data_IF_794059449592
#
_entry.id   IF_794059449592
#
_cell.length_a   1.000
_cell.length_b   1.000
_cell.length_c   1.000
_cell.angle_alpha   90.00
_cell.angle_beta   90.00
_cell.angle_gamma   90.00
#
_symmetry.space_group_name_H-M   'P 1'
#
loop_
_entity.id
_entity.type
_entity.pdbx_description
1 polymer ?
#
# COMPACT_ATOMS: atom_id res chain seq x y z
N UNK A 1 -1.99 -44.76 -37.21
CA UNK A 1 -1.62 -43.11 -36.76
C UNK A 1 -2.20 -42.44 -36.16
N UNK A 2 -3.57 -42.20 -37.12
CA UNK A 2 -4.46 -40.81 -35.87
C UNK A 2 -4.76 -40.79 -34.68
N UNK A 3 -5.19 -42.27 -34.39
CA UNK A 3 -5.64 -42.31 -32.67
C UNK A 3 -3.87 -41.98 -31.87
N UNK A 4 -3.04 -42.32 -32.04
CA UNK A 4 -2.06 -41.86 -31.48
C UNK A 4 -1.81 -39.78 -31.54
N UNK A 5 -1.89 -39.55 -32.63
CA UNK A 5 -1.96 -38.25 -33.31
C UNK A 5 -2.83 -37.00 -32.38
N UNK A 6 -4.16 -38.08 -32.77
CA UNK A 6 -5.41 -36.99 -31.22
C UNK A 6 -4.81 -37.25 -30.31
N UNK A 7 -4.48 -38.32 -29.79
CA UNK A 7 -4.58 -38.42 -27.90
C UNK A 7 -3.04 -37.13 -27.68
N UNK A 8 -1.85 -37.07 -28.71
CA UNK A 8 -1.01 -36.15 -27.93
C UNK A 8 -1.65 -34.60 -28.43
N UNK A 9 -2.92 -34.18 -29.37
CA UNK A 9 -3.19 -33.41 -29.03
C UNK A 9 -4.52 -32.93 -28.41
N UNK A 10 -5.08 -33.75 -27.62
CA UNK A 10 -5.61 -33.43 -26.28
C UNK A 10 -5.03 -33.11 -25.06
N UNK A 11 -3.69 -33.56 -24.97
CA UNK A 11 -2.45 -33.74 -24.11
C UNK A 11 -1.93 -32.80 -24.09
N UNK A 12 -1.85 -32.26 -25.39
CA UNK A 12 -1.61 -30.66 -25.25
C UNK A 12 -2.16 -29.13 -24.82
N UNK A 13 -3.66 -29.50 -25.52
CA UNK A 13 -4.89 -28.43 -25.15
C UNK A 13 -5.17 -28.48 -23.35
N UNK A 14 -5.06 -29.99 -22.65
CA UNK A 14 -5.56 -29.77 -21.28
C UNK A 14 -4.25 -29.07 -20.54
N UNK A 15 -2.68 -29.06 -20.96
CA UNK A 15 -1.77 -28.26 -20.97
C UNK A 15 -1.55 -27.10 -20.86
N UNK A 16 -2.33 -26.64 -22.16
CA UNK A 16 -2.73 -25.10 -21.90
C UNK A 16 -3.93 -24.97 -21.51
N UNK A 17 -4.58 -25.48 -21.26
CA UNK A 17 -6.21 -24.81 -19.67
C UNK A 17 -5.49 -24.32 -18.59
N UNK A 18 -4.60 -25.44 -18.27
CA UNK A 18 -4.15 -25.21 -16.64
C UNK A 18 -3.11 -24.10 -17.02
N UNK A 19 -2.14 -23.66 -18.09
CA UNK A 19 -1.07 -23.01 -17.87
C UNK A 19 -2.04 -21.29 -18.22
N UNK A 20 -3.24 -21.39 -18.61
CA UNK A 20 -4.02 -19.81 -18.61
C UNK A 20 -4.33 -19.40 -17.75
N UNK A 21 -5.11 -20.46 -16.92
CA UNK A 21 -5.65 -20.20 -15.31
C UNK A 21 -4.24 -19.81 -14.34
N UNK A 22 -3.46 -20.46 -14.59
CA UNK A 22 -2.06 -19.59 -13.50
C UNK A 22 -1.82 -18.93 -13.89
N UNK A 23 -1.80 -18.39 -15.24
CA UNK A 23 -0.84 -17.17 -15.43
C UNK A 23 -1.95 -15.99 -15.64
N UNK A 24 -3.13 -16.29 -15.64
CA UNK A 24 -4.15 -15.32 -15.54
C UNK A 24 -3.94 -14.91 -13.58
N UNK A 25 -4.01 -15.92 -12.80
CA UNK A 25 -3.96 -15.76 -11.29
C UNK A 25 -2.28 -14.91 -10.77
N UNK A 26 -1.10 -15.37 -11.75
CA UNK A 26 -0.15 -14.64 -11.43
C UNK A 26 -0.15 -13.30 -11.79
N UNK A 27 -0.77 -12.94 -13.16
CA UNK A 27 -0.75 -11.71 -13.26
C UNK A 27 -1.56 -10.74 -12.52
N UNK A 28 -2.47 -11.23 -11.48
CA UNK A 28 -3.31 -10.28 -10.71
C UNK A 28 -2.64 -10.33 -9.07
N UNK A 29 -1.93 -11.61 -9.16
CA UNK A 29 -1.15 -11.36 -7.89
C UNK A 29 -0.07 -10.41 -8.04
N UNK A 30 0.46 -10.08 -8.75
CA UNK A 30 1.21 -8.89 -9.67
C UNK A 30 0.90 -7.89 -9.04
N UNK A 31 -0.30 -7.45 -9.86
CA UNK A 31 -0.56 -6.32 -9.46
C UNK A 31 -1.51 -6.04 -8.07
N UNK A 32 -1.43 -6.80 -7.18
CA UNK A 32 -2.13 -6.37 -5.85
C UNK A 32 -0.96 -6.17 -5.15
N UNK A 33 0.32 -7.12 -5.42
CA UNK A 33 2.01 -6.74 -4.98
C UNK A 33 2.48 -5.35 -5.05
N UNK A 34 2.28 -4.98 -6.31
CA UNK A 34 2.37 -3.81 -6.69
C UNK A 34 1.71 -2.79 -6.53
N UNK A 35 0.57 -2.80 -6.01
CA UNK A 35 -0.22 -1.42 -5.13
C UNK A 35 0.10 -1.54 -4.11
N UNK A 36 0.29 -2.93 -3.10
CA UNK A 36 0.55 -3.17 -1.93
C UNK A 36 2.16 -2.04 -1.52
N UNK A 37 2.94 -2.81 -2.45
CA UNK A 37 4.29 -2.00 -2.46
C UNK A 37 4.33 -0.34 -2.92
N UNK A 38 3.69 0.55 -3.37
CA UNK A 38 3.31 1.71 -4.01
C UNK A 38 2.37 1.97 -2.88
N UNK A 39 1.24 1.67 -1.88
CA UNK A 39 0.90 2.35 -0.52
C UNK A 39 2.13 2.96 0.26
N UNK A 40 2.99 1.42 0.35
CA UNK A 40 3.57 1.48 1.36
C UNK A 40 4.74 2.63 0.87
N UNK A 41 5.03 3.06 0.15
CA UNK A 41 5.86 3.77 -0.73
C UNK A 41 5.48 5.09 -0.04
N UNK A 42 4.23 5.52 -0.40
CA UNK A 42 3.63 6.44 -0.21
C UNK A 42 3.72 6.99 1.09
N UNK A 43 3.35 5.79 1.90
CA UNK A 43 3.32 6.10 3.91
C UNK A 43 4.79 6.25 4.44
N UNK A 44 5.50 5.47 3.59
CA UNK A 44 6.76 5.62 4.07
C UNK A 44 7.31 7.24 3.35
N UNK A 45 7.05 7.54 2.68
CA UNK A 45 7.14 9.42 1.99
C UNK A 45 6.48 10.45 3.22
N UNK A 46 5.25 9.68 3.44
CA UNK A 46 4.55 10.84 4.89
C UNK A 46 4.90 10.87 5.70
N UNK A 47 5.91 9.50 6.24
CA UNK A 47 6.29 9.13 7.85
C UNK A 47 7.52 10.16 7.68
N UNK A 48 8.47 9.86 6.44
CA UNK A 48 9.65 10.91 6.81
C UNK A 48 9.29 12.24 6.40
N UNK A 49 8.38 13.01 6.28
CA UNK A 49 7.86 13.98 6.06
C UNK A 49 7.41 14.55 7.72
N UNK A 50 6.58 13.53 7.38
CA UNK A 50 5.70 13.90 9.38
C UNK A 50 7.13 13.96 10.45
N UNK A 51 8.25 12.82 10.20
CA UNK A 51 9.76 12.95 11.64
C UNK A 51 10.47 14.53 10.97
N UNK A 52 10.83 14.74 9.95
CA UNK A 52 11.35 16.36 9.29
C UNK A 52 10.61 16.98 10.46
N UNK A 53 9.22 17.19 10.31
CA UNK A 53 8.37 17.81 10.74
C UNK A 53 8.72 17.97 12.42
N UNK A 54 8.55 16.97 13.07
CA UNK A 54 8.37 16.58 14.52
C UNK A 54 9.57 17.19 14.58
N UNK A 55 10.62 17.23 14.24
CA UNK A 55 12.14 17.99 14.71
C UNK A 55 12.32 19.18 14.48
N UNK A 56 11.41 19.68 13.66
CA UNK A 56 11.28 21.38 13.07
C UNK A 56 10.95 22.07 14.18
N UNK A 57 11.60 23.01 14.84
CA UNK A 57 10.78 24.19 16.17
C UNK A 57 9.46 24.85 15.56
N UNK A 58 8.69 25.15 16.56
CA UNK A 58 7.22 25.69 16.31
C UNK A 58 7.85 27.09 15.61
N UNK A 59 8.57 28.34 16.15
CA UNK A 59 9.10 29.09 15.32
C UNK A 59 9.36 29.17 13.74
N UNK A 60 9.69 28.13 12.87
CA UNK A 60 9.73 27.38 11.16
C UNK A 60 8.46 26.86 10.89
N UNK A 61 7.41 27.09 11.69
CA UNK A 61 6.29 26.55 11.28
C UNK A 61 6.68 25.01 11.20
N UNK A 62 7.31 24.39 13.04
CA UNK A 62 7.32 22.35 12.78
C UNK A 62 6.58 22.31 13.62
N UNK A 63 6.39 21.01 14.40
CA UNK A 63 5.60 20.26 15.52
C UNK A 63 6.61 20.70 16.51
N UNK A 64 7.44 20.81 16.80
CA UNK A 64 8.53 21.07 18.14
C UNK A 64 8.25 20.33 19.34
N UNK A 65 8.37 18.75 18.38
CA UNK A 65 8.43 17.35 19.50
C UNK A 65 6.72 16.72 19.77
N UNK A 66 5.94 17.61 18.75
CA UNK A 66 4.55 17.31 19.37
C UNK A 66 4.21 16.81 17.82
N UNK A 67 3.45 15.48 17.78
CA UNK A 67 2.88 15.21 16.31
C UNK A 67 1.10 15.49 16.42
N UNK A 68 0.37 16.21 17.38
CA UNK A 68 -0.51 16.41 17.80
C UNK A 68 -0.62 17.94 16.57
N UNK A 69 0.52 18.30 16.53
CA UNK A 69 0.07 19.76 15.79
C UNK A 69 0.47 19.28 13.93
N UNK A 70 0.53 17.95 13.73
CA UNK A 70 0.32 17.82 12.67
C UNK A 70 -0.99 18.18 11.80
N UNK A 71 -1.72 17.90 11.87
CA UNK A 71 -3.28 17.89 11.30
C UNK A 71 -3.59 19.34 10.80
N UNK A 72 -3.07 20.11 11.78
CA UNK A 72 -3.31 21.66 11.49
C UNK A 72 -2.53 22.54 10.00
N UNK A 73 -1.26 21.17 9.99
CA UNK A 73 -0.62 22.17 8.83
C UNK A 73 -0.65 21.63 7.26
N UNK A 74 -1.69 21.00 7.01
CA UNK A 74 -1.68 20.26 5.57
C UNK A 74 -0.58 19.92 4.83
N UNK A 75 -0.25 19.18 5.87
CA UNK A 75 1.09 17.99 5.71
C UNK A 75 0.25 16.81 4.58
N UNK A 76 -0.75 16.48 4.45
CA UNK A 76 -1.60 15.63 3.66
C UNK A 76 -2.39 16.36 2.72
N UNK A 77 -2.00 17.34 2.25
CA UNK A 77 -2.68 17.78 0.56
C UNK A 77 -3.55 17.07 -0.32
N UNK A 78 -3.04 15.56 0.28
CA UNK A 78 -3.31 14.70 -0.75
C UNK A 78 -4.11 13.48 -0.45
N UNK A 79 -5.36 13.43 0.33
CA UNK A 79 -6.34 12.51 0.50
C UNK A 79 -6.51 11.50 -0.19
N UNK A 80 -6.36 11.99 -1.47
CA UNK A 80 -6.51 10.52 -2.36
C UNK A 80 -4.87 10.56 -3.57
N UNK A 81 -4.38 9.54 -3.96
CA UNK A 81 -3.48 9.75 -4.95
C UNK A 81 -3.75 8.66 -5.80
N UNK A 82 -3.34 8.21 -7.22
CA UNK A 82 -3.66 7.46 -8.11
C UNK A 82 -3.07 5.65 -7.67
N UNK A 83 -2.83 5.30 -6.32
CA UNK A 83 -2.31 4.24 -5.46
C UNK A 83 -3.93 4.02 -4.78
N UNK A 84 -3.88 4.75 -3.79
CA UNK A 84 -4.93 4.95 -2.97
C UNK A 84 -5.31 6.13 -2.05
N UNK A 85 -6.51 6.08 -1.28
CA UNK A 85 -7.35 7.16 -0.22
C UNK A 85 -6.09 7.21 0.85
N UNK A 86 -5.36 7.98 1.64
CA UNK A 86 -4.56 8.29 2.84
C UNK A 86 -5.24 9.61 3.61
N UNK A 87 -5.29 9.10 5.29
CA UNK A 87 -5.78 10.04 5.86
C UNK A 87 -5.20 9.64 7.81
N UNK A 88 -5.05 10.29 8.20
CA UNK A 88 -4.53 10.27 10.09
C UNK A 88 -5.29 9.42 10.67
N UNK A 89 -5.01 8.44 11.64
CA UNK A 89 -6.10 7.06 12.01
C UNK A 89 -5.85 8.01 13.54
N UNK A 90 -4.83 8.19 13.95
CA UNK A 90 -5.17 8.99 15.57
C UNK A 90 -2.99 9.75 15.13
N UNK A 91 -3.47 10.86 15.88
CA UNK A 91 -1.87 11.73 16.64
C UNK A 91 -2.04 11.71 17.99
N UNK A 92 -0.72 11.52 18.33
CA UNK A 92 -0.30 11.69 19.87
C UNK A 92 0.88 12.98 19.81
N UNK A 93 1.47 13.04 21.25
CA UNK A 93 2.63 14.19 21.14
C UNK A 93 3.74 13.17 20.68
N UNK A 94 4.06 11.62 20.94
CA UNK A 94 5.10 10.96 20.49
C UNK A 94 5.08 9.62 19.02
N UNK A 95 3.25 9.49 18.53
CA UNK A 95 3.08 8.79 17.80
C UNK A 95 1.84 9.38 16.72
N UNK A 96 2.43 9.48 15.46
CA UNK A 96 1.20 9.42 14.51
C UNK A 96 0.98 8.17 13.82
N UNK A 97 -0.11 7.59 13.91
CA UNK A 97 -0.57 6.72 12.83
C UNK A 97 -1.26 7.16 11.50
N UNK A 98 -0.78 6.35 10.34
CA UNK A 98 -1.27 7.04 9.09
C UNK A 98 -1.71 5.70 8.60
N UNK A 99 -2.97 6.10 7.77
CA UNK A 99 -3.63 4.51 6.98
C UNK A 99 -3.36 5.25 5.72
N UNK A 100 -3.32 3.78 4.52
CA UNK A 100 -3.55 4.04 2.95
C UNK A 100 -4.52 3.10 3.02
N UNK A 101 -5.72 3.29 2.51
CA UNK A 101 -6.21 2.50 1.75
C UNK A 101 -6.57 2.58 -0.02
N UNK A 102 -5.84 1.33 -0.20
CA UNK A 102 -5.54 1.11 -2.00
C UNK A 102 -7.01 1.41 -2.59
N UNK A 103 -7.24 1.58 -3.88
CA UNK A 103 -8.38 1.77 -4.74
C UNK A 103 -8.59 0.37 -5.73
N UNK A 104 -7.45 -0.19 -4.84
CA UNK A 104 -7.76 -1.84 -5.87
C UNK A 104 -8.50 -2.85 -5.12
N UNK A 105 -9.61 -3.14 -5.88
CA UNK A 105 -10.88 -3.97 -5.15
C UNK A 105 -11.02 -5.04 -6.44
N UNK A 106 -10.05 -6.44 -6.26
CA UNK A 106 -10.53 -6.98 -6.50
C UNK A 106 -11.19 -8.40 -5.70
N UNK A 107 -12.33 -8.16 -5.45
CA UNK A 107 -13.59 -9.26 -5.26
C UNK A 107 -14.22 -8.40 -4.11
N UNK A 108 -14.20 -7.24 -3.85
CA UNK A 108 -14.94 -6.43 -2.65
C UNK A 108 -13.83 -5.90 -1.63
N UNK A 109 -13.25 -6.29 -1.52
CA UNK A 109 -11.43 -6.10 -0.44
C UNK A 109 -10.69 -5.01 -0.93
N UNK A 110 -10.43 -4.30 -0.11
CA UNK A 110 -9.65 -3.14 -0.23
C UNK A 110 -7.80 -3.21 0.30
N UNK A 111 -7.12 -3.48 -0.11
CA UNK A 111 -5.87 -3.38 0.23
C UNK A 111 -5.56 -2.30 1.29
N UNK A 112 -5.68 -2.15 2.45
CA UNK A 112 -5.08 -1.35 3.86
C UNK A 112 -4.09 -1.35 4.70
N UNK A 113 -3.30 -0.46 4.57
CA UNK A 113 -1.60 -0.32 4.72
C UNK A 113 -1.80 0.55 5.97
N UNK A 114 -1.33 0.73 7.04
CA UNK A 114 -0.81 0.93 8.65
C UNK A 114 0.32 1.21 8.74
N UNK A 115 0.67 2.45 8.81
CA UNK A 115 2.01 2.72 9.14
C UNK A 115 1.79 4.02 10.54
N UNK A 116 2.44 3.28 11.53
CA UNK A 116 2.68 3.83 13.20
C UNK A 116 4.10 4.76 12.83
N UNK A 117 4.12 5.90 13.30
CA UNK A 117 5.43 6.65 13.02
C UNK A 117 5.44 6.98 14.54
N UNK A 118 6.55 6.79 14.94
CA UNK A 118 6.86 7.13 16.31
C UNK A 118 8.67 8.46 15.68
N UNK A 119 8.94 9.22 16.43
CA UNK A 119 10.22 9.73 16.99
C UNK A 119 11.23 9.11 16.63
N UNK A 120 11.41 7.91 16.21
CA UNK A 120 13.14 7.06 16.10
C UNK A 120 12.45 5.80 15.01
N UNK A 121 11.32 5.33 14.72
CA UNK A 121 10.95 4.09 14.25
C UNK A 121 9.78 4.16 13.44
N UNK A 122 9.47 3.50 12.79
CA UNK A 122 8.39 3.79 11.62
C UNK A 122 8.36 2.17 11.33
N UNK A 123 6.16 1.74 11.79
CA UNK A 123 6.22 0.71 12.09
C UNK A 123 4.91 0.09 11.01
N UNK A 124 5.10 -0.71 9.87
CA UNK A 124 4.62 -0.99 8.95
C UNK A 124 3.21 -2.20 9.20
N UNK A 125 2.03 -1.79 9.26
CA UNK A 125 0.89 -3.19 9.84
C UNK A 125 0.38 -3.13 8.49
N UNK A 126 -0.27 -4.38 8.15
CA UNK A 126 -1.50 -4.74 7.28
C UNK A 126 -2.23 -4.66 7.41
N UNK A 127 -3.26 -4.61 7.28
CA UNK A 127 -5.08 -4.75 7.56
C UNK A 127 -5.94 -5.44 6.89
N UNK A 128 -5.36 -6.80 6.53
CA UNK A 128 -6.66 -7.53 5.84
C UNK A 128 -8.09 -7.23 6.23
#
# INVERSE_FOLDING_TARGET
MGQQQLLMVVLSMVLIGVAIVVGLTMVQANAIEASRSALVYDLLHFASKARGYYWRPSYLGGANRDFTNIASMNLFVWDSNANGRYYIESTSKDELVLVGVGHIVIGGDSITVRISVNERNSRVEYLN
#
